data_IF_862676195977
#
_entry.id   IF_862676195977
#
_cell.length_a   1.000
_cell.length_b   1.000
_cell.length_c   1.000
_cell.angle_alpha   90.00
_cell.angle_beta   90.00
_cell.angle_gamma   90.00
#
_symmetry.space_group_name_H-M   'P 1'
#
loop_
_entity.id
_entity.type
_entity.pdbx_description
1 polymer ?
#
# COMPACT_ATOMS: atom_id res chain seq x y z
N UNK A 1 7.84 25.46 -25.82
CA UNK A 1 8.72 25.44 -24.82
C UNK A 1 8.90 24.61 -24.07
N UNK A 2 9.22 23.57 -24.26
CA UNK A 2 8.99 21.93 -23.54
C UNK A 2 9.84 22.36 -21.90
N UNK A 3 8.97 22.20 -21.14
CA UNK A 3 9.18 22.51 -19.38
C UNK A 3 9.88 21.15 -19.53
N UNK A 4 11.20 21.69 -18.79
CA UNK A 4 11.53 19.95 -18.05
C UNK A 4 11.20 19.17 -17.16
N UNK A 5 11.85 18.13 -18.16
CA UNK A 5 10.75 16.40 -16.78
C UNK A 5 10.29 17.60 -15.43
N UNK A 6 11.60 17.81 -14.72
CA UNK A 6 11.06 17.62 -13.47
C UNK A 6 9.88 18.70 -12.94
N UNK A 7 9.90 19.58 -13.81
CA UNK A 7 8.96 21.39 -13.30
C UNK A 7 7.25 20.30 -13.92
N UNK A 8 6.98 19.50 -15.04
CA UNK A 8 6.18 18.94 -15.12
C UNK A 8 5.83 17.64 -14.13
N UNK A 9 6.77 16.92 -13.95
CA UNK A 9 6.17 16.14 -12.54
C UNK A 9 6.06 16.90 -11.37
N UNK A 10 6.80 17.82 -10.96
CA UNK A 10 6.44 18.77 -9.41
C UNK A 10 5.01 19.40 -9.70
N UNK A 11 4.41 19.91 -10.79
CA UNK A 11 3.00 20.17 -10.89
C UNK A 11 1.95 19.45 -11.00
N UNK A 12 2.06 17.83 -11.83
CA UNK A 12 1.54 17.16 -11.46
C UNK A 12 1.56 16.42 -9.90
N UNK A 13 2.26 16.49 -9.36
CA UNK A 13 2.66 15.85 -7.93
C UNK A 13 2.18 16.88 -7.08
N UNK A 14 2.15 17.96 -7.16
CA UNK A 14 2.03 18.81 -6.33
C UNK A 14 0.22 19.25 -6.77
N UNK A 15 -0.66 18.96 -7.73
CA UNK A 15 -2.19 18.41 -8.12
C UNK A 15 -2.08 17.45 -7.19
N UNK A 16 -1.78 16.31 -7.39
CA UNK A 16 -1.89 14.72 -6.98
C UNK A 16 -2.20 15.12 -5.08
N UNK A 17 -1.06 15.23 -4.76
CA UNK A 17 -0.93 15.50 -3.04
C UNK A 17 -2.25 16.70 -2.68
N UNK A 18 -2.29 17.89 -3.39
CA UNK A 18 -3.83 18.73 -2.87
C UNK A 18 -4.67 18.09 -3.47
N UNK A 19 -5.08 17.44 -4.33
CA UNK A 19 -6.41 16.27 -4.38
C UNK A 19 -6.57 15.46 -3.32
N UNK A 20 -5.11 14.54 -2.74
CA UNK A 20 -5.60 13.27 -1.74
C UNK A 20 -5.81 14.51 -0.65
N UNK A 21 -5.39 14.99 -0.20
CA UNK A 21 -5.85 16.02 0.95
C UNK A 21 -7.33 17.21 0.99
N UNK A 22 -7.48 17.11 0.17
CA UNK A 22 -8.97 17.69 -0.32
C UNK A 22 -10.48 16.52 -0.43
N UNK A 23 -9.55 15.40 -0.04
CA UNK A 23 -10.85 14.14 -0.36
C UNK A 23 -10.49 13.26 0.97
N UNK A 24 -11.36 14.08 2.02
CA UNK A 24 -11.87 13.05 3.04
C UNK A 24 -12.35 11.84 3.04
N UNK A 25 -13.27 11.82 2.09
CA UNK A 25 -14.05 10.64 2.12
C UNK A 25 -13.35 9.74 2.21
N UNK A 26 -12.10 9.96 0.69
CA UNK A 26 -11.04 9.02 0.77
C UNK A 26 -10.42 8.08 1.87
N UNK A 27 -9.50 9.33 2.26
CA UNK A 27 -8.46 9.32 3.51
C UNK A 27 -9.09 8.98 4.83
N UNK A 28 -10.07 9.11 5.41
CA UNK A 28 -11.14 9.12 6.43
C UNK A 28 -11.31 7.16 6.42
N UNK A 29 -11.70 6.88 5.54
CA UNK A 29 -12.16 5.32 5.72
C UNK A 29 -10.55 4.57 5.50
N UNK A 30 -9.82 5.18 4.85
CA UNK A 30 -8.12 4.65 4.54
C UNK A 30 -7.33 4.44 5.82
N UNK A 31 -8.09 5.46 6.93
CA UNK A 31 -6.88 5.48 8.42
C UNK A 31 -7.88 4.84 9.26
N UNK A 32 -9.57 4.92 8.89
CA UNK A 32 -9.98 4.11 10.24
C UNK A 32 -10.82 2.79 10.11
N UNK A 33 -10.79 2.41 8.97
CA UNK A 33 -10.94 0.79 9.21
C UNK A 33 -9.83 0.19 9.49
N UNK A 34 -8.72 0.79 8.74
CA UNK A 34 -7.51 -0.27 9.86
C UNK A 34 -7.30 -0.38 10.64
N UNK A 35 -7.46 0.78 11.90
CA UNK A 35 -7.36 0.78 13.06
C UNK A 35 -8.61 0.02 13.48
N UNK A 36 -10.00 0.56 13.15
CA UNK A 36 -10.53 -0.57 13.63
C UNK A 36 -10.64 -1.94 13.85
N UNK A 37 -10.08 -2.11 13.10
CA UNK A 37 -9.53 -3.86 12.70
C UNK A 37 -8.30 -4.09 13.84
N UNK A 38 -7.89 -3.33 13.84
CA UNK A 38 -6.36 -3.45 14.87
C UNK A 38 -7.04 -3.55 16.05
N UNK A 39 -8.23 -2.72 16.50
CA UNK A 39 -9.03 -2.59 17.78
C UNK A 39 -9.28 -4.08 18.18
N UNK A 40 -10.52 -4.34 17.16
CA UNK A 40 -11.13 -5.69 16.98
C UNK A 40 -10.31 -6.94 17.54
N UNK A 41 -9.56 -6.46 16.26
CA UNK A 41 -8.24 -8.05 16.68
C UNK A 41 -7.50 -8.14 17.58
N UNK A 42 -7.06 -7.07 18.12
CA UNK A 42 -6.03 -6.77 19.34
C UNK A 42 -7.10 -7.25 20.84
N UNK A 43 -8.92 -7.14 20.87
CA UNK A 43 -9.20 -7.43 22.20
C UNK A 43 -9.71 -8.71 21.52
N UNK A 44 -10.58 -9.21 20.64
CA UNK A 44 -10.96 -10.72 20.24
C UNK A 44 -9.87 -11.46 20.36
N UNK A 45 -8.56 -11.48 19.87
CA UNK A 45 -7.64 -12.12 19.83
C UNK A 45 -6.63 -12.12 20.74
N UNK A 46 -6.71 -11.68 21.94
CA UNK A 46 -5.45 -11.29 22.87
C UNK A 46 -4.85 -12.91 23.39
N UNK A 47 -5.66 -13.84 23.59
CA UNK A 47 -6.03 -15.12 23.66
C UNK A 47 -4.43 -16.34 22.86
N UNK A 48 -4.23 -15.56 21.62
CA UNK A 48 -3.33 -16.19 20.76
C UNK A 48 -1.68 -16.37 20.71
N UNK A 49 -1.61 -14.96 21.72
CA UNK A 49 -0.48 -14.62 22.17
C UNK A 49 0.28 -16.05 23.25
N UNK A 50 -0.51 -16.91 23.78
CA UNK A 50 -0.50 -18.05 24.42
C UNK A 50 0.08 -19.24 23.82
N UNK A 51 -0.27 -19.44 22.20
CA UNK A 51 0.46 -20.27 21.54
C UNK A 51 1.62 -20.44 21.51
N UNK A 52 2.10 -21.59 21.95
CA UNK A 52 3.46 -22.05 22.03
C UNK A 52 4.14 -21.73 20.51
N UNK A 53 5.04 -21.03 20.66
CA UNK A 53 5.80 -20.52 19.02
C UNK A 53 5.10 -18.81 19.13
N UNK A 54 4.23 -18.45 19.15
CA UNK A 54 3.68 -16.69 19.11
C UNK A 54 4.78 -15.43 19.28
N UNK A 55 5.07 -15.21 17.92
CA UNK A 55 6.52 -14.42 18.69
C UNK A 55 6.72 -13.06 19.33
N UNK A 56 5.47 -12.95 20.43
CA UNK A 56 5.33 -11.64 21.09
C UNK A 56 4.66 -11.72 21.81
N UNK A 57 4.40 -11.10 23.46
CA UNK A 57 3.46 -11.21 24.17
C UNK A 57 2.25 -10.01 23.92
N UNK A 58 2.42 -9.41 22.84
CA UNK A 58 1.00 -8.48 22.35
C UNK A 58 0.85 -8.42 21.63
N UNK A 59 -0.23 -8.94 20.90
CA UNK A 59 -1.23 -9.69 19.65
C UNK A 59 -1.40 -7.80 18.57
N UNK A 60 -1.62 -7.14 20.22
CA UNK A 60 -1.65 -5.23 19.18
C UNK A 60 -0.36 -5.10 18.65
N UNK A 61 1.09 -5.63 18.90
CA UNK A 61 2.14 -5.07 17.57
C UNK A 61 2.05 -6.54 16.99
N UNK A 62 1.89 -7.30 17.39
CA UNK A 62 1.28 -8.41 15.98
C UNK A 62 0.60 -8.15 14.41
N UNK A 63 -0.69 -7.83 15.32
CA UNK A 63 -1.67 -7.02 14.31
C UNK A 63 -1.31 -5.57 13.22
N UNK A 64 -0.50 -4.61 14.16
CA UNK A 64 -0.08 -3.38 13.98
C UNK A 64 0.38 -4.02 12.21
N UNK A 65 1.12 -4.67 11.97
CA UNK A 65 1.70 -4.89 11.05
C UNK A 65 0.56 -5.25 9.38
N UNK A 66 -0.26 -5.85 9.86
CA UNK A 66 -1.42 -5.94 9.36
C UNK A 66 -2.12 -4.49 8.53
N UNK A 67 -2.36 -3.75 9.64
CA UNK A 67 -2.66 -2.24 9.73
C UNK A 67 -2.22 -1.31 8.43
N UNK A 68 -0.51 -1.79 8.22
CA UNK A 68 0.00 -1.31 7.17
C UNK A 68 -0.34 -1.29 5.91
N UNK A 69 -0.56 -3.14 5.94
CA UNK A 69 -1.05 -4.01 4.73
C UNK A 69 -2.49 -3.28 4.02
N UNK A 70 -3.22 -3.36 5.34
CA UNK A 70 -4.35 -2.45 4.98
C UNK A 70 -4.23 -1.21 4.38
N UNK A 71 -4.08 -0.76 4.76
CA UNK A 71 -3.72 0.65 4.43
C UNK A 71 -3.26 0.84 2.80
N UNK A 72 -2.13 0.37 2.88
CA UNK A 72 -1.44 -0.28 0.98
C UNK A 72 -2.66 -0.34 0.00
N UNK A 73 -3.79 -1.11 0.34
CA UNK A 73 -5.00 -2.13 -0.18
C UNK A 73 -5.65 -0.70 -0.59
N UNK A 74 -5.96 0.43 0.36
CA UNK A 74 -6.39 1.88 -0.12
C UNK A 74 -5.88 2.51 -1.17
N UNK A 75 -4.83 2.38 -1.01
CA UNK A 75 -3.74 2.98 -2.36
C UNK A 75 -4.44 2.48 -3.73
N UNK A 76 -4.71 1.10 -3.75
CA UNK A 76 -4.94 0.48 -5.19
C UNK A 76 -6.43 1.63 -5.44
N UNK A 77 -7.12 1.63 -4.60
CA UNK A 77 -8.79 2.26 -5.00
C UNK A 77 -8.75 3.85 -5.52
N UNK A 78 -7.87 4.26 -4.67
CA UNK A 78 -7.62 5.73 -4.22
C UNK A 78 -7.01 6.22 -5.55
N UNK A 79 -5.82 5.95 -5.64
CA UNK A 79 -5.02 6.16 -7.14
C UNK A 79 -6.15 5.90 -8.43
N UNK A 80 -6.56 3.95 -8.52
CA UNK A 80 -7.37 4.30 -9.43
C UNK A 80 -8.39 4.82 -9.96
N UNK A 81 -9.34 5.27 -8.61
CA UNK A 81 -10.72 6.09 -8.99
C UNK A 81 -9.74 7.42 -9.07
N UNK A 82 -9.12 7.93 -8.66
CA UNK A 82 -8.80 9.46 -9.45
C UNK A 82 -7.82 9.25 -10.86
N UNK A 83 -7.20 8.36 -10.75
CA UNK A 83 -7.30 8.63 -12.98
C UNK A 83 -8.64 8.04 -12.99
N UNK A 84 -9.11 7.25 -12.94
CA UNK A 84 -10.51 6.71 -13.76
C UNK A 84 -11.58 8.34 -13.93
N UNK A 85 -11.71 8.92 -12.95
CA UNK A 85 -12.06 10.17 -12.81
C UNK A 85 -11.09 10.84 -13.71
N UNK A 86 -9.93 11.25 -13.98
CA UNK A 86 -9.17 11.84 -15.20
C UNK A 86 -9.57 11.47 -15.96
N UNK A 87 -9.76 10.14 -16.76
CA UNK A 87 -10.36 9.52 -18.09
C UNK A 87 -11.60 10.10 -18.08
N UNK A 88 -12.76 9.79 -17.52
CA UNK A 88 -14.39 10.01 -17.45
C UNK A 88 -14.14 11.38 -17.51
N UNK A 89 -14.00 12.38 -17.01
CA UNK A 89 -13.84 13.68 -17.40
C UNK A 89 -12.90 14.47 -18.63
N UNK A 90 -12.44 13.65 -19.32
CA UNK A 90 -11.76 13.87 -20.48
C UNK A 90 -10.60 14.30 -20.25
N UNK A 91 -9.98 14.83 -19.24
CA UNK A 91 -8.81 15.44 -18.67
C UNK A 91 -7.40 14.86 -19.04
N UNK A 92 -7.81 13.48 -18.96
CA UNK A 92 -6.26 12.53 -19.21
C UNK A 92 -5.89 12.75 -20.80
N UNK A 93 -7.22 13.06 -21.73
CA UNK A 93 -7.26 13.21 -23.39
C UNK A 93 -6.96 14.84 -23.38
N UNK A 94 -7.00 15.71 -22.60
CA UNK A 94 -6.33 16.91 -23.21
C UNK A 94 -5.18 17.33 -22.59
N UNK A 95 -4.57 16.70 -21.54
CA UNK A 95 -2.94 16.22 -20.85
C UNK A 95 -2.82 15.42 -22.14
N UNK A 96 -3.05 14.08 -22.90
CA UNK A 96 -2.53 13.82 -24.35
C UNK A 96 -2.17 14.97 -25.32
N UNK A 97 -2.81 16.45 -25.47
CA UNK A 97 -2.78 16.85 -26.73
C UNK A 97 -1.12 17.95 -26.06
N UNK A 98 -0.55 17.75 -25.04
CA UNK A 98 0.41 18.92 -24.22
C UNK A 98 1.75 18.08 -24.46
N UNK A 99 2.94 18.45 -24.54
CA UNK A 99 4.49 17.51 -24.71
C UNK A 99 4.68 17.33 -23.38
N UNK A 100 3.84 16.16 -22.65
CA UNK A 100 3.95 15.40 -21.73
C UNK A 100 4.43 13.68 -21.90
N UNK A 101 5.51 13.99 -21.04
CA UNK A 101 5.65 12.34 -20.86
C UNK A 101 4.95 11.82 -20.20
N UNK A 102 4.51 10.39 -20.65
CA UNK A 102 4.12 9.13 -19.88
C UNK A 102 4.68 9.31 -18.73
N UNK A 103 5.58 9.31 -18.46
CA UNK A 103 6.23 8.73 -16.90
C UNK A 103 6.19 10.00 -15.98
N UNK A 104 6.12 10.93 -17.05
CA UNK A 104 5.33 12.28 -15.71
C UNK A 104 4.67 12.54 -14.93
N UNK A 105 3.72 12.61 -16.27
CA UNK A 105 2.37 11.65 -15.48
C UNK A 105 1.82 10.50 -14.79
N UNK A 106 2.29 9.67 -14.85
CA UNK A 106 2.17 8.55 -13.94
C UNK A 106 3.10 8.51 -12.64
N UNK A 107 4.60 9.52 -12.51
CA UNK A 107 4.24 9.34 -11.59
C UNK A 107 4.37 10.88 -10.78
N UNK A 108 3.36 11.92 -11.38
CA UNK A 108 3.00 12.81 -10.73
C UNK A 108 1.74 12.19 -10.11
N UNK A 109 1.02 11.43 -10.92
CA UNK A 109 -0.16 10.48 -10.10
C UNK A 109 -0.02 10.11 -8.61
N UNK A 110 1.29 9.31 -8.91
CA UNK A 110 1.54 8.49 -7.55
C UNK A 110 1.86 9.17 -6.66
N UNK A 111 2.23 10.51 -6.53
CA UNK A 111 2.83 11.45 -5.58
C UNK A 111 1.21 11.65 -4.50
N UNK A 112 -0.05 11.57 -4.74
CA UNK A 112 -0.94 11.05 -4.15
C UNK A 112 -1.21 10.14 -2.87
N UNK A 113 -0.63 8.75 -3.63
CA UNK A 113 -0.05 7.81 -2.81
C UNK A 113 0.94 7.59 -1.85
N UNK A 114 1.81 8.27 -1.99
CA UNK A 114 3.18 8.61 -1.61
C UNK A 114 2.87 9.66 -0.27
N UNK A 115 1.75 10.60 -0.20
CA UNK A 115 0.89 11.28 0.64
C UNK A 115 0.17 10.57 1.47
N UNK A 116 -0.42 9.56 1.04
CA UNK A 116 -1.59 8.89 1.65
C UNK A 116 -0.59 7.86 2.49
N UNK A 117 -0.11 6.99 1.76
CA UNK A 117 1.53 6.01 2.88
C UNK A 117 1.99 7.12 3.67
N UNK A 118 2.04 8.00 3.83
CA UNK A 118 3.12 9.16 5.03
C UNK A 118 1.76 9.23 5.69
N UNK A 119 0.87 9.50 5.87
CA UNK A 119 -0.20 10.19 6.56
C UNK A 119 -0.72 8.67 7.19
N UNK A 120 -0.76 7.48 6.74
CA UNK A 120 -0.92 6.24 6.96
C UNK A 120 0.08 5.61 7.99
N UNK A 121 0.93 5.78 7.59
CA UNK A 121 2.08 5.41 8.09
C UNK A 121 2.34 6.06 9.68
N UNK A 122 2.48 6.98 9.64
CA UNK A 122 2.11 8.12 11.05
C UNK A 122 1.11 7.98 11.64
N UNK A 123 -0.03 7.92 11.26
CA UNK A 123 -1.38 7.75 12.04
C UNK A 123 -1.15 6.47 12.60
N UNK A 124 -0.72 4.98 11.81
CA UNK A 124 -1.03 3.93 12.51
C UNK A 124 0.59 3.74 13.32
N UNK A 125 1.50 4.22 13.59
CA UNK A 125 2.43 4.27 14.41
C UNK A 125 1.88 4.81 15.87
N UNK A 126 1.79 6.19 15.57
CA UNK A 126 1.40 6.77 16.46
C UNK A 126 0.39 6.10 17.32
N UNK A 127 -0.71 5.98 16.95
CA UNK A 127 -1.83 5.17 17.70
C UNK A 127 -1.55 3.62 17.79
N UNK A 128 -0.87 3.00 17.42
CA UNK A 128 -0.28 1.42 17.57
C UNK A 128 0.49 1.84 19.09
N UNK A 129 1.88 2.88 19.31
CA UNK A 129 2.96 2.88 20.15
C UNK A 129 1.65 3.48 21.31
N UNK A 130 0.78 4.78 20.83
CA UNK A 130 -0.04 5.24 22.14
C UNK A 130 -0.90 3.97 22.97
N UNK A 131 -1.20 3.24 22.34
CA UNK A 131 -2.15 2.01 22.60
C UNK A 131 -1.22 1.17 23.26
N UNK A 132 0.69 0.89 23.38
CA UNK A 132 1.44 0.04 23.83
C UNK A 132 1.61 -1.08 23.31
N UNK A 133 1.78 -0.78 21.85
CA UNK A 133 2.70 -1.60 20.56
C UNK A 133 4.02 -1.02 21.09
N UNK A 134 4.60 -2.20 20.84
CA UNK A 134 6.25 -2.21 20.71
C UNK A 134 6.69 -1.83 19.44
N UNK A 135 8.02 -1.49 19.55
CA UNK A 135 8.94 -0.97 18.28
C UNK A 135 10.27 -1.31 18.83
N UNK A 136 10.32 -2.91 19.19
CA UNK A 136 11.80 -3.20 19.15
C UNK A 136 12.94 -2.33 18.41
N UNK A 137 12.93 -2.63 16.94
CA UNK A 137 13.96 -1.64 16.31
C UNK A 137 14.10 -0.10 16.55
N UNK A 138 13.82 0.52 17.61
CA UNK A 138 13.89 1.87 18.14
C UNK A 138 13.44 2.59 16.87
N UNK A 139 14.79 3.60 17.19
CA UNK A 139 13.85 5.42 16.38
C UNK A 139 14.42 5.21 15.41
N UNK A 140 15.45 4.10 14.63
CA UNK A 140 15.55 3.67 13.04
C UNK A 140 14.57 3.16 12.75
N UNK A 141 13.86 2.35 13.93
CA UNK A 141 13.63 1.48 12.95
C UNK A 141 11.57 1.89 13.25
N UNK A 142 11.54 3.35 13.21
CA UNK A 142 10.43 3.72 13.33
C UNK A 142 10.51 4.86 11.98
N UNK A 143 11.79 5.13 11.53
CA UNK A 143 11.70 6.02 10.28
C UNK A 143 11.51 4.81 9.09
N UNK A 144 12.17 3.64 9.03
CA UNK A 144 12.42 2.44 8.08
C UNK A 144 10.99 1.80 8.27
N UNK A 145 10.03 1.43 8.75
CA UNK A 145 8.76 1.40 8.78
C UNK A 145 8.28 2.30 7.98
N UNK A 146 8.07 3.80 8.09
CA UNK A 146 7.79 4.72 7.93
C UNK A 146 8.00 4.50 5.99
N UNK A 147 9.64 4.58 5.90
CA UNK A 147 10.10 3.82 4.02
C UNK A 147 9.43 3.13 3.63
N UNK A 148 9.03 1.79 4.35
CA UNK A 148 8.95 0.57 4.07
C UNK A 148 7.22 0.89 3.65
N UNK A 149 6.30 1.50 4.07
CA UNK A 149 4.73 1.76 4.53
C UNK A 149 5.16 2.51 3.06
N UNK A 150 5.30 3.67 2.81
CA UNK A 150 5.08 4.58 1.92
C UNK A 150 5.88 3.97 0.35
N UNK A 151 6.58 2.64 0.41
CA UNK A 151 7.15 2.09 -0.42
C UNK A 151 5.75 1.30 -1.12
N UNK A 152 5.59 0.46 -0.06
CA UNK A 152 4.19 -0.33 -0.46
C UNK A 152 2.98 -0.15 -0.67
N UNK A 153 2.72 1.16 -0.07
CA UNK A 153 1.77 1.97 -0.52
C UNK A 153 1.45 2.53 -2.13
N UNK A 154 2.87 3.18 -2.38
CA UNK A 154 2.84 3.73 -3.86
C UNK A 154 3.42 2.69 -4.92
N UNK A 155 3.93 0.97 -4.37
CA UNK A 155 3.77 0.02 -5.29
C UNK A 155 2.16 -0.42 -5.33
N UNK A 156 1.34 -0.50 -4.34
CA UNK A 156 0.05 -0.96 -5.04
C UNK A 156 -0.89 0.24 -5.53
N UNK A 157 -0.22 1.40 -4.92
CA UNK A 157 -1.35 2.87 -5.99
C UNK A 157 -0.79 2.51 -7.60
N UNK A 158 0.69 1.88 -7.96
CA UNK A 158 0.35 1.31 -9.05
C UNK A 158 -0.51 0.71 -10.04
N UNK A 159 -0.49 -0.62 -9.25
CA UNK A 159 -1.90 -1.34 -9.82
C UNK A 159 -3.03 -0.75 -9.83
N UNK A 160 -3.45 0.47 -9.07
CA UNK A 160 -4.89 0.90 -9.14
C UNK A 160 -4.26 1.83 -10.25
N UNK A 161 -3.59 2.49 -10.69
CA UNK A 161 -3.23 3.52 -12.23
C UNK A 161 -3.48 2.20 -13.15
N UNK A 162 -2.62 1.08 -13.35
CA UNK A 162 -2.77 0.27 -14.18
C UNK A 162 -4.77 -0.38 -13.96
N UNK A 163 -5.29 -0.86 -13.19
CA UNK A 163 -6.23 -1.50 -13.34
C UNK A 163 -7.27 -0.03 -13.85
N UNK A 164 -7.02 1.36 -13.69
CA UNK A 164 -8.07 2.52 -14.09
C UNK A 164 -7.76 2.45 -15.83
N UNK A 165 -6.93 2.70 -15.89
CA UNK A 165 -5.94 2.68 -17.48
C UNK A 165 -7.03 1.66 -18.54
N UNK A 166 -6.86 0.20 -17.83
CA UNK A 166 -7.36 -0.77 -18.65
C UNK A 166 -8.83 -0.27 -18.83
N UNK A 167 -9.53 -0.41 -17.65
CA UNK A 167 -10.72 -0.34 -17.49
C UNK A 167 -11.51 1.21 -17.76
N UNK A 168 -10.93 2.14 -17.24
CA UNK A 168 -11.17 3.04 -17.70
C UNK A 168 -12.55 4.21 -16.36
N UNK A 169 -13.16 2.79 -15.40
CA UNK A 169 -13.95 3.06 -14.64
C UNK A 169 -13.78 2.98 -13.37
N UNK A 170 -14.33 3.52 -12.39
CA UNK A 170 -14.15 4.03 -11.04
C UNK A 170 -14.42 2.65 -10.38
N UNK A 171 -15.59 2.39 -10.85
CA UNK A 171 -16.24 1.29 -10.00
C UNK A 171 -15.74 0.41 -10.51
N UNK A 172 -14.92 -0.51 -11.67
CA UNK A 172 -14.06 -1.71 -11.91
C UNK A 172 -12.87 -1.26 -10.74
N UNK A 173 -12.14 -0.53 -10.95
CA UNK A 173 -11.10 0.01 -10.10
C UNK A 173 -11.66 -0.74 -8.66
N UNK A 174 -13.21 -0.46 -7.97
CA UNK A 174 -13.38 -0.54 -6.56
C UNK A 174 -13.97 -2.00 -6.13
N UNK A 175 -14.04 -2.98 -7.43
CA UNK A 175 -14.45 -4.33 -7.57
C UNK A 175 -13.05 -5.13 -7.13
N UNK A 176 -12.22 -4.64 -7.06
CA UNK A 176 -10.77 -5.09 -7.54
C UNK A 176 -10.27 -4.78 -5.86
N UNK A 177 -10.94 -4.35 -4.58
CA UNK A 177 -10.60 -4.40 -3.39
C UNK A 177 -11.23 -5.50 -2.73
N UNK A 178 -12.43 -6.75 -3.06
CA UNK A 178 -12.28 -7.86 -2.32
C UNK A 178 -11.21 -8.56 -2.61
N UNK A 179 -10.92 -8.81 -4.17
CA UNK A 179 -10.13 -10.06 -4.40
C UNK A 179 -8.64 -9.38 -3.65
N UNK A 180 -7.81 -7.90 -3.78
CA UNK A 180 -7.01 -8.01 -2.77
C UNK A 180 -7.13 -7.95 -1.38
N UNK A 181 -7.97 -8.10 -0.97
CA UNK A 181 -8.10 -8.84 0.81
C UNK A 181 -8.48 -9.89 0.41
N UNK A 182 -8.99 -10.99 -0.26
CA UNK A 182 -8.44 -12.51 -0.12
C UNK A 182 -7.00 -12.49 -0.32
N UNK A 183 -6.64 -12.08 -1.17
CA UNK A 183 -4.56 -12.09 -0.84
C UNK A 183 -4.25 -11.80 0.62
N UNK A 184 -4.49 -10.83 0.88
CA UNK A 184 -4.38 -10.58 2.59
C UNK A 184 -4.76 -11.54 3.62
N UNK A 185 -5.62 -12.27 3.55
CA UNK A 185 -6.66 -13.32 4.38
C UNK A 185 -5.51 -14.45 3.96
N UNK A 186 -5.11 -14.74 2.75
CA UNK A 186 -4.27 -16.23 2.69
C UNK A 186 -2.67 -15.86 2.73
N UNK A 187 -2.69 -14.59 3.62
CA UNK A 187 -0.89 -14.46 3.96
C UNK A 187 -1.28 -14.99 5.22
N UNK A 188 0.31 -14.66 5.87
CA UNK A 188 0.54 -14.84 7.40
C UNK A 188 -0.04 -14.02 8.21
N UNK A 189 -1.31 -13.14 7.74
CA UNK A 189 -1.95 -12.39 8.26
C UNK A 189 -2.27 -12.31 9.78
N UNK A 190 -3.10 -13.29 10.07
CA UNK A 190 -3.58 -13.91 11.88
C UNK A 190 -3.01 -14.71 12.63
N UNK A 191 -1.96 -15.49 11.98
CA UNK A 191 -0.88 -16.14 12.36
C UNK A 191 0.85 -16.06 11.55
N UNK A 192 1.66 -16.37 12.71
CA UNK A 192 3.08 -16.53 11.93
C UNK A 192 2.90 -17.67 11.28
N UNK A 193 3.87 -17.95 9.97
CA UNK A 193 3.54 -18.84 8.96
C UNK A 193 4.10 -20.61 9.86
N UNK A 194 4.89 -20.29 11.12
CA UNK A 194 5.34 -21.85 11.67
C UNK A 194 4.50 -22.58 12.59
N UNK A 195 3.30 -21.41 13.09
CA UNK A 195 1.82 -22.23 13.57
C UNK A 195 0.98 -22.64 12.54
N UNK A 196 0.97 -22.26 11.16
CA UNK A 196 0.05 -22.44 10.14
C UNK A 196 -0.50 -24.11 9.94
N UNK A 197 -0.94 -24.88 10.60
CA UNK A 197 -0.93 -26.20 10.57
C UNK A 197 -1.52 -26.85 9.30
N UNK A 198 -2.26 -26.26 8.33
CA UNK A 198 -3.00 -26.70 7.34
C UNK A 198 -2.08 -26.31 6.36
N UNK A 199 -2.05 -27.53 5.92
CA UNK A 199 -0.66 -27.55 4.73
C UNK A 199 -1.23 -26.97 3.53
N UNK A 200 -2.66 -27.34 2.85
CA UNK A 200 -2.78 -26.20 1.38
C UNK A 200 -2.81 -24.55 2.24
N UNK A 201 -2.95 -24.63 2.96
CA UNK A 201 -2.92 -22.66 3.59
C UNK A 201 -1.38 -22.21 3.83
N UNK A 202 -0.78 -23.31 4.47
CA UNK A 202 0.57 -22.73 4.47
C UNK A 202 1.44 -23.04 3.32
N UNK A 203 0.84 -23.83 2.70
CA UNK A 203 1.76 -23.41 0.91
C UNK A 203 1.17 -21.95 0.37
N UNK A 204 -0.38 -21.96 0.37
CA UNK A 204 -0.65 -20.75 -0.48
C UNK A 204 0.58 -19.73 0.87
N UNK A 205 0.34 -19.41 2.10
CA UNK A 205 0.60 -18.24 2.41
C UNK A 205 2.51 -18.31 2.41
N UNK A 206 2.75 -19.01 2.24
CA UNK A 206 4.28 -19.27 2.34
C UNK A 206 4.96 -18.76 0.58
N UNK A 207 3.71 -18.42 -0.36
CA UNK A 207 4.10 -18.22 -2.02
C UNK A 207 3.76 -16.91 -1.89
N UNK A 208 2.65 -16.61 -1.11
CA UNK A 208 2.00 -15.27 -1.41
C UNK A 208 2.98 -14.38 -0.53
N UNK A 209 2.90 -13.17 -1.42
CA UNK A 209 4.01 -11.83 -1.53
C UNK A 209 3.82 -10.76 0.08
N UNK A 210 2.26 -10.76 0.31
CA UNK A 210 2.22 -10.35 1.59
C UNK A 210 2.67 -10.92 2.57
N UNK A 211 2.52 -12.10 2.88
CA UNK A 211 3.34 -12.42 4.03
C UNK A 211 4.62 -12.11 3.95
N UNK A 212 5.74 -12.01 3.39
CA UNK A 212 6.91 -11.01 3.36
C UNK A 212 7.09 -9.74 3.57
N UNK A 213 6.22 -8.85 3.14
CA UNK A 213 5.50 -7.44 3.29
C UNK A 213 5.37 -7.36 4.67
N UNK A 214 4.50 -8.33 5.91
CA UNK A 214 4.24 -8.32 7.03
C UNK A 214 5.32 -9.02 7.96
N UNK A 215 6.29 -9.52 7.02
CA UNK A 215 7.35 -10.34 8.16
C UNK A 215 8.50 -9.10 8.22
N UNK A 216 8.41 -8.40 7.23
CA UNK A 216 9.77 -6.97 7.47
C UNK A 216 8.77 -5.82 7.73
N UNK A 217 7.39 -5.82 8.32
CA UNK A 217 7.08 -4.98 9.24
C UNK A 217 6.70 -5.79 10.84
N UNK A 218 6.67 -6.72 11.08
CA UNK A 218 7.12 -7.74 12.08
C UNK A 218 7.93 -7.79 12.95
N UNK A 219 9.28 -7.60 11.71
CA UNK A 219 10.90 -7.98 12.23
C UNK A 219 11.20 -6.40 12.80
N UNK A 220 10.81 -5.68 12.61
CA UNK A 220 11.08 -4.46 13.24
C UNK A 220 9.92 -3.89 14.26
N UNK A 221 8.70 -4.35 14.23
CA UNK A 221 8.01 -4.32 15.75
C UNK A 221 8.27 -4.75 16.76
N UNK A 222 8.71 -6.29 16.54
CA UNK A 222 8.90 -7.19 17.17
C UNK A 222 10.38 -8.05 17.39
N UNK A 223 10.96 -8.27 16.34
CA UNK A 223 11.92 -9.01 16.62
C UNK A 223 13.56 -7.91 16.62
N UNK A 224 13.63 -6.71 16.16
CA UNK A 224 14.23 -5.54 16.05
C UNK A 224 15.11 -6.00 14.67
N UNK A 225 16.05 -5.33 14.49
CA UNK A 225 16.90 -5.10 13.36
C UNK A 225 17.38 -6.81 12.33
N UNK A 226 16.22 -7.21 11.37
CA UNK A 226 16.69 -8.58 10.66
C UNK A 226 16.75 -8.23 9.63
N UNK A 227 17.96 -7.48 8.62
CA UNK A 227 18.62 -7.11 7.45
C UNK A 227 17.84 -7.45 6.66
N UNK A 228 17.87 -9.21 6.70
CA UNK A 228 17.17 -10.06 5.83
C UNK A 228 15.73 -10.25 5.22
N UNK A 229 15.07 -9.83 6.03
CA UNK A 229 13.44 -9.40 6.25
C UNK A 229 13.06 -8.81 5.37
N UNK A 230 13.77 -7.06 6.09
CA UNK A 230 13.42 -6.11 5.43
C UNK A 230 14.26 -5.67 4.24
N UNK A 231 15.28 -6.31 3.63
CA UNK A 231 15.58 -6.28 2.81
C UNK A 231 14.43 -7.06 1.39
N UNK A 232 14.12 -8.02 1.98
CA UNK A 232 13.06 -8.62 0.93
C UNK A 232 11.75 -7.86 0.62
N UNK A 233 11.19 -7.12 1.57
CA UNK A 233 10.35 -6.78 1.96
C UNK A 233 10.30 -5.65 1.20
N UNK A 234 11.40 -4.93 0.83
CA UNK A 234 11.50 -3.48 0.12
C UNK A 234 11.71 -4.07 -1.70
N UNK A 235 12.79 -5.40 -1.49
CA UNK A 235 12.42 -6.12 -2.99
C UNK A 235 11.32 -5.87 -3.64
N UNK A 236 10.31 -6.85 -2.43
CA UNK A 236 8.75 -7.06 -2.89
C UNK A 236 8.74 -6.26 -3.37
N UNK A 237 8.19 -4.69 -2.54
CA UNK A 237 7.32 -3.63 -2.90
C UNK A 237 8.11 -2.61 -3.97
N UNK A 238 9.72 -3.16 -4.66
CA UNK A 238 9.98 -2.26 -6.10
C UNK A 238 10.19 -3.17 -6.43
N UNK A 239 9.71 -4.89 -7.16
CA UNK A 239 9.23 -5.56 -7.85
C UNK A 239 7.87 -5.29 -8.16
N UNK A 240 6.86 -4.93 -7.07
CA UNK A 240 5.66 -4.94 -7.19
C UNK A 240 5.23 -3.27 -8.14
N UNK A 241 6.31 -2.83 -7.18
CA UNK A 241 6.13 -0.92 -8.23
C UNK A 241 6.90 -1.29 -9.72
N UNK A 242 7.76 -1.59 -9.99
CA UNK A 242 8.17 -1.97 -10.95
C UNK A 242 6.94 -2.71 -12.44
N UNK A 243 6.84 -3.69 -12.03
CA UNK A 243 5.22 -4.46 -12.55
C UNK A 243 4.16 -3.44 -12.62
N UNK A 244 4.34 -3.31 -11.06
CA UNK A 244 2.58 -2.16 -11.90
C UNK A 244 3.16 -1.37 -12.85
N UNK A 245 4.09 -0.13 -12.79
CA UNK A 245 4.50 0.65 -13.64
C UNK A 245 4.86 0.56 -15.34
N UNK A 246 5.21 -0.71 -15.50
CA UNK A 246 5.45 -1.00 -16.68
C UNK A 246 4.09 -1.42 -17.01
N UNK A 247 3.07 -2.50 -16.59
CA UNK A 247 1.70 -2.47 -17.01
C UNK A 247 1.12 -1.38 -17.01
N UNK A 248 0.94 -0.51 -15.81
CA UNK A 248 0.42 1.25 -16.73
C UNK A 248 0.66 2.08 -17.29
N UNK A 249 2.29 1.86 -17.76
CA UNK A 249 3.00 2.49 -19.34
C UNK A 249 2.45 1.68 -20.13
N UNK A 250 1.90 0.36 -20.72
CA UNK A 250 1.82 0.70 -21.41
C UNK A 250 0.58 0.34 -21.41
N UNK A 251 -0.54 -0.10 -20.57
CA UNK A 251 -1.71 0.08 -20.85
C UNK A 251 -1.84 2.03 -21.33
N UNK A 252 -1.27 3.21 -20.93
CA UNK A 252 -1.27 4.68 -21.21
C UNK A 252 -0.99 4.44 -22.31
N UNK A 253 0.08 4.09 -23.19
CA UNK A 253 0.28 4.32 -24.70
C UNK A 253 -0.22 3.49 -25.13
N UNK A 254 -1.10 2.16 -25.23
CA UNK A 254 -2.27 1.36 -25.60
C UNK A 254 -3.33 2.38 -25.63
N UNK A 255 -3.83 3.43 -24.67
CA UNK A 255 -5.33 3.74 -24.84
C UNK A 255 -4.88 5.27 -25.33
N UNK A 256 -3.81 5.89 -25.47
CA UNK A 256 -3.32 7.36 -26.28
C UNK A 256 -3.14 7.16 -27.40
N UNK A 257 -2.98 5.97 -27.93
CA UNK A 257 -2.88 5.46 -29.53
C UNK A 257 -4.72 5.33 -30.36
N UNK A 258 -5.61 4.85 -28.72
CA UNK A 258 -7.02 4.50 -29.08
C UNK A 258 -8.03 6.07 -29.33
N UNK A 259 -6.99 7.24 -28.96
CA UNK A 259 -7.72 8.53 -28.90
C UNK A 259 -7.84 9.40 -29.72
#
# INVERSE_FOLDING_TARGET
MKGALPTQVGQLARRSVIRTLRQPAQIVPSLIFPMFLLAVNSGGLKSVVNLPGFPTDSYLTFALAITFMQGALFSVINSGTDLARDIETGFLNRMALTPLRGAALLSGLLAGSLMLGLMQALAYLIVGLAFGAELTAGVGGFFVIIALSVCVTVAFGTIGLFAALRTGSGEAVQGLFPVFFVFLFLSSMSLPLNLIQTQWFHTVATINPVSYLLQAFRSLLIEGWEPGKIALGFGIALALFALGMLGASSALKTRLVRT
#
